data_IF_532267928887
#
_entry.id   IF_532267928887
#
_cell.length_a   1.000
_cell.length_b   1.000
_cell.length_c   1.000
_cell.angle_alpha   90.00
_cell.angle_beta   90.00
_cell.angle_gamma   90.00
#
_symmetry.space_group_name_H-M   'P 1'
#
loop_
_entity.id
_entity.type
_entity.pdbx_description
1 polymer ?
#
# COMPACT_ATOMS: atom_id res chain seq x y z
N UNK A 1 1.89 -9.45 14.16
CA UNK A 1 0.69 -9.35 12.70
C UNK A 1 1.86 -8.44 11.85
N UNK A 2 2.34 -7.42 12.01
CA UNK A 2 2.75 -6.88 11.09
C UNK A 2 4.71 -6.44 11.80
N UNK A 3 5.04 -7.81 10.90
CA UNK A 3 6.59 -8.13 11.22
C UNK A 3 7.33 -7.19 10.83
N UNK A 4 7.26 -6.61 9.62
CA UNK A 4 8.40 -5.48 9.38
C UNK A 4 7.96 -4.47 9.20
N UNK A 5 6.78 -3.66 10.15
CA UNK A 5 6.37 -2.21 10.13
C UNK A 5 7.25 -1.12 10.13
N UNK A 6 8.22 -1.38 11.13
CA UNK A 6 9.78 -0.53 11.53
C UNK A 6 10.07 0.05 10.24
N UNK A 7 9.81 -0.69 8.95
CA UNK A 7 10.72 -0.55 7.64
C UNK A 7 9.85 -0.18 6.55
N UNK A 8 8.13 0.18 6.87
CA UNK A 8 7.23 0.27 6.07
C UNK A 8 6.61 1.67 6.38
N UNK A 9 6.80 2.98 5.58
CA UNK A 9 6.18 4.26 5.67
C UNK A 9 5.11 4.06 4.90
N UNK A 10 4.78 3.72 4.18
CA UNK A 10 3.74 4.11 2.90
C UNK A 10 3.46 2.55 2.15
N UNK A 11 2.14 2.44 2.47
CA UNK A 11 1.68 0.65 2.02
C UNK A 11 0.31 1.00 0.60
N UNK A 12 1.08 0.83 -0.59
CA UNK A 12 0.03 1.29 -1.81
C UNK A 12 -0.40 -0.13 -1.92
N UNK A 13 -2.12 -0.35 -1.82
CA UNK A 13 -2.46 -1.39 -2.16
C UNK A 13 -3.49 -1.19 -3.40
N UNK A 14 -3.10 -1.93 -4.06
CA UNK A 14 -3.70 -2.30 -5.78
C UNK A 14 -4.42 -3.12 -5.47
N UNK A 15 -5.99 -2.65 -5.58
CA UNK A 15 -7.09 -3.42 -5.27
C UNK A 15 -7.67 -4.02 -6.76
N UNK A 16 -7.05 -4.03 -7.52
CA UNK A 16 -7.57 -4.72 -8.70
C UNK A 16 -7.62 -3.96 -9.68
N UNK A 17 -8.88 -3.83 -11.00
CA UNK A 17 -9.21 -3.00 -11.92
C UNK A 17 -9.58 -1.41 -11.10
N UNK A 18 -10.31 -1.84 -10.47
CA UNK A 18 -11.01 -0.59 -9.49
C UNK A 18 -10.25 -0.22 -8.59
N UNK A 19 -10.42 0.78 -7.43
CA UNK A 19 -10.06 1.63 -6.27
C UNK A 19 -11.57 0.75 -5.52
N UNK A 20 -11.49 0.15 -4.19
CA UNK A 20 -12.08 0.19 -3.18
C UNK A 20 -11.47 0.61 -1.96
N UNK A 21 -12.28 0.95 -1.13
CA UNK A 21 -12.15 1.66 0.42
C UNK A 21 -11.41 0.38 1.53
N UNK A 22 -10.67 0.51 1.79
CA UNK A 22 -9.83 -0.42 2.74
C UNK A 22 -10.79 -0.60 3.84
N UNK A 23 -11.12 -2.07 4.64
CA UNK A 23 -12.27 -2.01 6.13
C UNK A 23 -11.55 -0.93 7.26
N UNK A 24 -12.47 -0.43 7.79
CA UNK A 24 -11.93 0.64 8.76
C UNK A 24 -11.05 -0.16 10.08
N UNK A 25 -11.09 -1.51 9.99
CA UNK A 25 -10.42 -2.08 10.78
C UNK A 25 -9.00 -2.29 10.68
N UNK A 26 -8.75 -2.85 9.11
CA UNK A 26 -7.27 -2.40 8.44
C UNK A 26 -6.89 -1.25 8.76
N UNK A 27 -7.35 -0.30 8.08
CA UNK A 27 -6.99 1.60 7.93
C UNK A 27 -6.25 1.36 9.41
N UNK A 28 -7.13 1.31 10.69
CA UNK A 28 -6.85 1.10 12.19
C UNK A 28 -5.50 0.73 12.62
N UNK A 29 -5.40 -0.32 12.14
CA UNK A 29 -3.98 -1.34 12.42
C UNK A 29 -3.07 -0.22 11.59
N UNK A 30 -3.23 -0.34 10.44
CA UNK A 30 -2.59 0.31 9.64
C UNK A 30 -1.48 1.56 10.46
N UNK A 31 -2.35 2.37 10.48
CA UNK A 31 -2.30 3.92 11.17
C UNK A 31 -1.29 3.42 12.58
N UNK A 32 -1.97 2.53 13.40
CA UNK A 32 -1.62 2.29 14.70
C UNK A 32 0.02 1.58 14.34
N UNK A 33 -0.07 1.36 13.55
CA UNK A 33 1.71 0.76 13.12
C UNK A 33 2.43 1.72 12.86
N UNK A 34 2.00 3.40 12.42
CA UNK A 34 2.47 4.10 11.92
C UNK A 34 2.68 4.18 9.70
N UNK A 35 2.08 3.06 9.63
CA UNK A 35 1.90 3.02 8.26
C UNK A 35 0.76 4.29 7.59
N UNK A 36 1.09 5.07 6.45
CA UNK A 36 0.11 5.27 5.51
C UNK A 36 -0.47 4.45 4.44
N UNK A 37 -1.46 3.84 4.24
CA UNK A 37 -2.10 3.47 3.23
C UNK A 37 -2.98 4.04 2.34
N UNK A 38 -2.41 3.84 1.46
CA UNK A 38 -3.22 4.25 -0.50
C UNK A 38 -3.63 3.19 -1.00
N UNK A 39 -5.12 3.14 -1.32
CA UNK A 39 -5.76 2.34 -2.00
C UNK A 39 -5.98 2.78 -3.67
N UNK A 40 -5.72 2.01 -4.20
CA UNK A 40 -5.73 2.73 -5.66
C UNK A 40 -6.03 1.38 -6.87
N UNK A 41 -6.06 1.38 -7.98
CA UNK A 41 -6.04 0.55 -8.93
C UNK A 41 -4.30 -0.33 -8.83
N UNK A 42 -4.74 -1.43 -9.47
CA UNK A 42 -2.95 -1.80 -9.55
C UNK A 42 -2.36 -1.68 -10.22
N UNK A 43 -2.66 -1.04 -11.30
CA UNK A 43 -2.17 -0.58 -12.71
C UNK A 43 -1.69 0.90 -11.86
N UNK A 44 -2.62 2.06 -11.30
CA UNK A 44 -1.62 3.26 -10.42
C UNK A 44 -0.80 2.36 -9.32
N UNK A 45 -1.18 1.95 -8.52
CA UNK A 45 0.04 0.94 -6.99
C UNK A 45 1.54 1.05 -8.14
N UNK A 46 1.06 -0.09 -9.31
CA UNK A 46 2.49 -0.52 -9.64
C UNK A 46 3.83 1.04 -10.27
N UNK A 47 2.76 1.70 -10.66
CA UNK A 47 3.69 3.00 -11.13
C UNK A 47 3.66 3.64 -9.92
N UNK A 48 3.02 3.98 -9.32
CA UNK A 48 3.35 4.85 -8.07
C UNK A 48 4.83 3.85 -6.95
N UNK A 49 4.63 3.12 -7.19
CA UNK A 49 5.61 2.41 -6.33
C UNK A 49 7.39 2.25 -6.87
N UNK A 50 6.91 2.40 -8.05
CA UNK A 50 8.42 2.40 -9.20
C UNK A 50 8.86 3.75 -8.99
N UNK A 51 8.24 4.07 -8.72
CA UNK A 51 8.32 6.42 -8.14
C UNK A 51 8.51 6.15 -7.05
N UNK A 52 7.91 5.52 -5.97
CA UNK A 52 8.60 5.89 -4.95
C UNK A 52 9.83 4.81 -4.54
N UNK A 53 9.92 3.97 -5.06
CA UNK A 53 11.10 2.78 -4.90
C UNK A 53 12.44 3.98 -5.48
N UNK A 54 12.15 4.55 -6.48
CA UNK A 54 13.36 5.22 -7.03
C UNK A 54 13.69 6.33 -6.52
N UNK A 55 12.72 7.02 -5.31
CA UNK A 55 13.01 8.12 -4.37
C UNK A 55 13.39 7.28 -2.88
N UNK A 56 13.87 6.18 -2.93
CA UNK A 56 14.22 5.58 -1.80
C UNK A 56 13.44 5.99 -0.60
N UNK A 57 12.17 5.80 -0.92
CA UNK A 57 11.38 5.89 0.00
C UNK A 57 10.87 4.72 0.76
N UNK A 58 10.58 4.32 1.77
CA UNK A 58 10.30 3.54 2.81
C UNK A 58 8.79 2.50 1.99
N UNK A 59 8.75 2.43 1.07
CA UNK A 59 7.51 1.42 0.35
C UNK A 59 7.12 0.41 0.00
N UNK A 60 6.13 -0.01 0.72
CA UNK A 60 5.83 -1.37 0.64
C UNK A 60 4.27 -1.27 -0.81
N UNK A 61 4.33 -2.80 -1.48
CA UNK A 61 2.95 -2.66 -1.96
C UNK A 61 2.28 -4.01 -2.03
N UNK A 62 1.03 -3.98 -1.63
CA UNK A 62 0.10 -5.22 -1.88
C UNK A 62 -0.55 -5.10 -3.10
N UNK A 63 -0.51 -6.19 -3.97
CA UNK A 63 -1.17 -5.98 -5.62
C UNK A 63 -2.08 -7.65 -5.45
N UNK A 64 -3.36 -7.27 -5.73
CA UNK A 64 -4.40 -7.94 -6.44
C UNK A 64 -4.02 -7.82 -8.21
N UNK A 65 -3.92 -9.39 -8.44
CA UNK A 65 -3.05 -9.68 -9.77
C UNK A 65 -4.76 -9.13 -10.87
N UNK A 66 -4.46 -8.55 -12.00
CA UNK A 66 -5.68 -8.22 -12.61
C UNK A 66 -5.08 -8.96 -14.13
N UNK A 67 -5.91 -9.16 -14.71
CA UNK A 67 -6.08 -9.94 -16.47
C UNK A 67 -5.56 -8.82 -17.25
#
# INVERSE_FOLDING_TARGET
LLSEADKIEILLVGMGRDLRPLPAALRAALKAAGIASDPMSTGAAVRTYNVLLAEERAVAAALIAVD
#
